data_IF_208984630443
#
_entry.id   IF_208984630443
#
_cell.length_a   1.000
_cell.length_b   1.000
_cell.length_c   1.000
_cell.angle_alpha   90.00
_cell.angle_beta   90.00
_cell.angle_gamma   90.00
#
_symmetry.space_group_name_H-M   'P 1'
#
loop_
_entity.id
_entity.type
_entity.pdbx_description
1 polymer ?
#
# COMPACT_ATOMS: atom_id res chain seq x y z
N UNK A 1 -11.49 -0.59 -9.91
CA UNK A 1 -10.39 -1.00 -9.16
C UNK A 1 -9.70 -2.21 -8.74
N UNK A 2 -9.45 -2.79 -9.00
CA UNK A 2 -9.04 -4.18 -9.21
C UNK A 2 -7.93 -4.64 -7.82
N UNK A 3 -8.78 -4.84 -6.42
CA UNK A 3 -7.95 -4.78 -5.39
C UNK A 3 -7.36 -6.50 -5.00
N UNK A 4 -7.80 -7.14 -6.12
CA UNK A 4 -7.62 -8.89 -5.95
C UNK A 4 -6.41 -9.29 -5.56
N UNK A 5 -5.09 -8.62 -6.01
CA UNK A 5 -3.43 -8.76 -5.72
C UNK A 5 -2.85 -7.80 -5.57
N UNK A 6 -3.06 -7.24 -4.21
CA UNK A 6 -2.75 -5.79 -3.54
C UNK A 6 -1.39 -6.11 -2.93
N UNK A 7 -0.34 -4.94 -3.05
CA UNK A 7 0.87 -4.47 -2.04
C UNK A 7 0.47 -3.83 -1.65
N UNK A 8 1.06 -3.87 -0.13
CA UNK A 8 1.49 -2.24 0.67
C UNK A 8 3.02 -2.05 0.84
N UNK A 9 2.99 -1.06 0.41
CA UNK A 9 3.86 -0.08 0.98
C UNK A 9 4.40 0.46 2.14
N UNK A 10 5.50 -0.07 3.36
CA UNK A 10 5.29 0.27 4.43
C UNK A 10 4.40 0.01 5.20
N UNK A 11 5.15 -1.24 6.03
CA UNK A 11 4.06 -1.20 7.14
C UNK A 11 4.27 -0.92 8.62
N UNK A 12 3.79 0.54 8.74
CA UNK A 12 4.00 1.30 9.45
C UNK A 12 2.56 1.59 10.39
N UNK A 13 1.97 2.14 11.38
CA UNK A 13 0.72 2.34 11.61
C UNK A 13 -0.67 1.82 10.53
N UNK A 14 0.09 3.37 9.94
CA UNK A 14 -1.47 3.11 8.50
C UNK A 14 -1.67 1.94 7.77
N UNK A 15 -0.04 1.61 7.15
CA UNK A 15 -0.06 0.52 6.64
C UNK A 15 -0.65 -0.89 7.17
N UNK A 16 -0.36 -0.87 8.11
CA UNK A 16 -0.89 -2.00 9.03
C UNK A 16 -2.72 -2.29 9.07
N UNK A 17 -2.98 -1.04 9.48
CA UNK A 17 -4.42 -0.71 9.27
C UNK A 17 -5.09 -1.04 7.46
N UNK A 18 -3.96 -0.46 6.64
CA UNK A 18 -4.73 -1.07 4.89
C UNK A 18 -4.97 -2.50 4.80
N UNK A 19 -3.59 -3.22 5.43
CA UNK A 19 -3.29 -4.82 5.39
C UNK A 19 -4.91 -5.37 6.06
N UNK A 20 -5.03 -4.95 7.13
CA UNK A 20 -6.63 -5.64 7.49
C UNK A 20 -7.56 -5.63 7.13
N UNK A 21 -7.54 -4.23 6.71
CA UNK A 21 -9.23 -3.93 5.92
C UNK A 21 -9.10 -4.80 4.65
N UNK A 22 -7.94 -5.03 3.71
CA UNK A 22 -7.47 -5.43 3.07
C UNK A 22 -8.16 -6.83 2.97
N UNK A 23 -7.73 -7.70 3.92
CA UNK A 23 -7.70 -8.83 4.43
C UNK A 23 -9.27 -9.18 4.51
N UNK A 24 -9.94 -8.27 5.24
CA UNK A 24 -10.78 -8.25 5.44
C UNK A 24 -12.05 -8.38 4.67
N UNK A 25 -11.69 -7.80 3.89
CA UNK A 25 -12.28 -8.05 2.18
C UNK A 25 -11.75 -9.17 1.35
N UNK A 26 -11.02 -10.00 2.19
CA UNK A 26 -10.31 -11.01 1.15
C UNK A 26 -9.76 -11.09 0.11
N UNK A 27 -9.07 -9.89 0.15
CA UNK A 27 -8.13 -9.65 -0.69
C UNK A 27 -6.96 -10.82 -0.64
N UNK A 28 -6.00 -10.88 -1.20
CA UNK A 28 -4.59 -11.00 -1.20
C UNK A 28 -3.47 -10.07 -1.03
N UNK A 29 -3.10 -10.25 -0.31
CA UNK A 29 -2.13 -8.72 0.47
C UNK A 29 -0.59 -8.95 0.69
N UNK A 30 0.19 -8.51 0.00
CA UNK A 30 1.76 -8.88 0.17
C UNK A 30 2.34 -7.43 0.84
N UNK A 31 3.48 -7.06 1.79
CA UNK A 31 3.59 -5.92 2.36
C UNK A 31 5.26 -5.96 2.35
N UNK A 32 5.46 -4.80 1.80
CA UNK A 32 7.25 -4.13 1.31
C UNK A 32 7.48 -3.45 2.37
N UNK A 33 8.53 -3.51 3.26
CA UNK A 33 9.04 -2.57 4.33
C UNK A 33 10.58 -2.76 4.35
N UNK A 34 11.31 -1.50 3.91
CA UNK A 34 12.86 -1.31 4.08
C UNK A 34 13.25 -2.34 5.92
N UNK A 35 13.17 -2.28 6.10
CA UNK A 35 13.63 -2.71 7.88
C UNK A 35 12.45 -3.60 8.39
N UNK A 36 12.28 -4.81 7.25
CA UNK A 36 11.50 -6.16 7.74
C UNK A 36 11.99 -6.55 8.94
N UNK A 37 13.44 -6.56 9.41
CA UNK A 37 13.21 -7.21 10.66
C UNK A 37 12.86 -6.01 11.90
N UNK A 38 12.34 -5.35 11.77
CA UNK A 38 11.58 -4.41 12.73
C UNK A 38 9.70 -4.45 12.89
N UNK A 39 9.26 -5.08 11.76
CA UNK A 39 8.00 -5.63 11.21
C UNK A 39 7.70 -6.83 10.85
N UNK A 40 8.82 -7.67 11.23
CA UNK A 40 8.16 -9.33 10.78
C UNK A 40 7.41 -10.05 12.16
N UNK A 41 7.17 -9.38 13.44
CA UNK A 41 6.63 -9.83 14.68
C UNK A 41 5.21 -9.48 14.20
N UNK A 42 5.00 -8.14 13.67
CA UNK A 42 3.18 -7.73 13.12
C UNK A 42 3.15 -8.20 11.44
N UNK A 43 3.97 -8.27 11.03
CA UNK A 43 3.27 -9.15 9.51
C UNK A 43 3.20 -10.76 9.94
N UNK A 44 3.53 -11.08 10.88
CA UNK A 44 3.19 -12.65 11.48
C UNK A 44 2.01 -12.54 11.80
N UNK A 45 2.09 -11.62 12.71
CA UNK A 45 0.67 -11.07 13.23
C UNK A 45 -0.48 -11.32 12.31
N UNK A 46 -0.34 -10.43 11.49
CA UNK A 46 -1.27 -9.90 10.70
C UNK A 46 -1.97 -10.97 9.54
N UNK A 47 -0.64 -11.88 9.37
CA UNK A 47 -0.54 -13.01 8.10
C UNK A 47 -0.48 -12.90 7.09
N UNK A 48 0.51 -11.55 6.83
CA UNK A 48 0.49 -11.00 5.49
C UNK A 48 2.27 -11.74 5.38
N UNK A 49 2.91 -11.82 3.56
CA UNK A 49 3.87 -12.11 3.42
C UNK A 49 4.67 -10.57 3.56
N UNK A 50 5.66 -10.63 4.30
CA UNK A 50 6.56 -9.11 4.07
C UNK A 50 7.83 -9.88 3.24
N UNK A 51 8.06 -8.00 2.16
CA UNK A 51 9.23 -8.28 1.13
C UNK A 51 10.35 -7.37 1.75
N UNK A 52 11.87 -7.67 1.45
CA UNK A 52 12.34 -6.43 2.12
C UNK A 52 12.38 -4.88 0.27
N UNK A 53 12.07 -3.94 0.92
CA UNK A 53 12.20 -2.83 -0.19
C UNK A 53 13.32 -2.27 -0.27
N UNK A 54 14.57 -3.44 0.37
CA UNK A 54 16.00 -2.65 -0.24
C UNK A 54 16.24 -3.71 -1.42
N UNK A 55 15.26 -4.77 -1.45
CA UNK A 55 15.79 -5.55 -2.66
C UNK A 55 14.92 -5.48 -4.05
N UNK A 56 15.60 -4.69 -5.11
CA UNK A 56 14.83 -4.72 -6.21
C UNK A 56 14.37 -5.46 -6.63
N UNK A 57 15.12 -6.63 -6.70
CA UNK A 57 14.43 -7.78 -7.87
C UNK A 57 13.33 -8.47 -6.95
N UNK A 58 13.41 -8.51 -5.71
CA UNK A 58 12.40 -8.87 -4.97
C UNK A 58 10.90 -8.23 -4.99
N UNK A 59 11.05 -6.31 -5.18
CA UNK A 59 9.85 -5.62 -5.35
C UNK A 59 9.52 -5.96 -7.02
N UNK A 60 10.50 -6.21 -7.61
CA UNK A 60 10.29 -6.10 -9.38
C UNK A 60 9.30 -7.63 -9.34
N UNK A 61 9.94 -8.80 -8.44
CA UNK A 61 8.99 -9.77 -9.07
C UNK A 61 7.71 -9.62 -7.90
N UNK A 62 7.54 -8.81 -6.71
CA UNK A 62 6.49 -8.43 -6.45
C UNK A 62 5.58 -7.76 -7.20
N UNK A 63 5.67 -6.93 -7.47
CA UNK A 63 4.97 -5.71 -8.45
C UNK A 63 4.32 -6.03 -9.30
N UNK A 64 5.53 -7.14 -9.96
CA UNK A 64 4.91 -7.93 -11.37
C UNK A 64 3.90 -8.31 -11.72
N UNK A 65 3.74 -8.85 -10.35
CA UNK A 65 2.19 -10.05 -10.12
C UNK A 65 0.54 -8.97 -9.55
N UNK A 66 1.03 -8.38 -8.98
CA UNK A 66 0.21 -7.43 -8.34
C UNK A 66 -1.08 -6.13 -9.29
N UNK A 67 -1.92 -6.24 -9.06
CA UNK A 67 -3.03 -5.52 -9.31
C UNK A 67 -2.89 -4.05 -9.03
N UNK A 68 -2.55 -3.86 -7.81
CA UNK A 68 -2.50 -2.58 -7.02
C UNK A 68 -1.32 -2.19 -5.95
N UNK A 69 -1.06 -1.17 -6.18
CA UNK A 69 0.22 -0.72 -4.98
C UNK A 69 -0.33 0.24 -4.01
N UNK A 70 -0.57 0.12 -2.65
CA UNK A 70 -1.17 1.21 -1.88
C UNK A 70 -0.06 1.40 -0.91
N UNK A 71 0.54 3.02 -0.97
CA UNK A 71 1.78 3.32 -0.63
C UNK A 71 1.40 4.26 0.17
N UNK A 72 2.28 3.89 1.42
CA UNK A 72 2.37 4.80 2.84
C UNK A 72 3.19 6.54 2.39
N UNK A 73 2.68 7.44 3.00
CA UNK A 73 2.71 8.34 2.69
C UNK A 73 4.59 8.69 3.19
N UNK A 74 4.86 8.01 4.43
CA UNK A 74 6.18 8.16 4.44
C UNK A 74 7.06 7.25 3.80
N UNK A 75 6.83 6.74 2.63
CA UNK A 75 7.79 6.45 1.89
C UNK A 75 7.83 7.37 0.83
N UNK A 76 9.73 7.68 0.85
CA UNK A 76 10.12 8.69 -0.19
C UNK A 76 9.95 8.84 -1.68
N UNK A 77 9.75 10.26 -2.67
CA UNK A 77 9.31 9.54 -3.95
C UNK A 77 10.39 8.89 -5.03
N UNK A 78 11.69 9.27 -4.21
CA UNK A 78 13.17 8.48 -5.01
C UNK A 78 13.43 6.99 -4.49
N UNK A 79 12.14 6.47 -3.79
CA UNK A 79 12.55 4.97 -3.40
C UNK A 79 12.37 3.78 -4.57
N UNK A 80 12.90 3.09 -4.65
CA UNK A 80 12.93 2.39 -5.53
C UNK A 80 11.63 1.58 -6.18
N UNK A 81 10.53 1.80 -5.22
CA UNK A 81 9.54 1.25 -5.31
C UNK A 81 9.03 2.26 -6.27
N UNK A 82 9.30 3.09 -6.44
CA UNK A 82 8.20 4.22 -6.61
C UNK A 82 8.64 4.33 -8.66
N UNK A 83 10.33 3.68 -9.03
CA UNK A 83 10.57 3.62 -10.19
C UNK A 83 9.86 2.66 -10.51
N UNK A 84 10.15 1.59 -9.80
CA UNK A 84 9.90 -0.13 -10.15
C UNK A 84 8.03 0.18 -10.71
N UNK A 85 7.21 1.07 -9.80
CA UNK A 85 5.87 0.50 -9.95
C UNK A 85 5.56 1.69 -10.97
N UNK A 86 6.46 2.86 -11.31
CA UNK A 86 6.65 3.38 -12.79
C UNK A 86 6.41 2.80 -13.98
N UNK A 87 6.99 1.96 -14.42
CA UNK A 87 7.30 0.80 -15.49
C UNK A 87 6.42 -0.13 -15.69
N UNK A 88 5.73 -0.51 -14.53
CA UNK A 88 4.53 -1.52 -14.52
C UNK A 88 3.19 -0.79 -14.37
N UNK A 89 2.07 -2.01 -15.23
CA UNK A 89 0.65 -1.66 -15.19
C UNK A 89 -0.20 -1.08 -14.15
N UNK A 90 0.55 -1.40 -12.81
CA UNK A 90 -0.56 -1.79 -12.01
C UNK A 90 -0.69 -0.15 -11.61
N UNK A 91 -2.13 -0.23 -10.89
CA UNK A 91 -3.00 1.03 -10.28
C UNK A 91 -2.24 1.37 -8.90
N UNK A 92 -1.92 2.46 -8.51
CA UNK A 92 -0.94 3.19 -7.41
C UNK A 92 -1.77 4.08 -6.48
N UNK A 93 -2.02 4.01 -5.43
CA UNK A 93 -2.90 4.49 -4.67
C UNK A 93 -2.49 5.08 -3.45
N UNK A 94 -2.95 6.24 -2.64
CA UNK A 94 -2.38 6.27 -1.66
C UNK A 94 -3.11 5.96 -0.95
N UNK A 95 -3.10 5.82 1.04
CA UNK A 95 -3.98 5.22 1.91
C UNK A 95 -5.46 6.22 1.82
N UNK A 96 -5.28 7.30 1.17
CA UNK A 96 -6.42 8.01 1.23
C UNK A 96 -7.06 8.01 0.47
N UNK A 97 -6.82 7.88 -0.82
CA UNK A 97 -7.55 7.13 -2.14
C UNK A 97 -8.34 6.15 -2.19
N UNK A 98 -7.68 5.11 -1.03
CA UNK A 98 -8.21 3.94 -0.71
C UNK A 98 -9.57 4.31 0.39
N UNK A 99 -9.46 4.72 0.99
CA UNK A 99 -10.65 4.70 2.21
C UNK A 99 -11.43 6.23 1.72
N UNK A 100 -11.27 6.77 0.68
CA UNK A 100 -12.51 7.75 -0.58
C UNK A 100 -12.81 6.52 -0.75
N UNK A 101 -12.40 5.51 -1.39
CA UNK A 101 -13.40 4.42 -2.68
C UNK A 101 -14.18 3.67 -1.35
N UNK A 102 -13.76 3.60 -0.39
CA UNK A 102 -14.43 2.47 0.88
C UNK A 102 -15.78 3.60 1.28
N UNK A 103 -15.63 4.27 1.73
CA UNK A 103 -16.48 5.19 2.36
C UNK A 103 -17.75 5.39 1.69
N UNK A 104 -18.58 4.92 1.61
CA UNK A 104 -19.81 5.31 1.19
C UNK A 104 -20.86 6.11 1.36
N UNK A 105 -20.24 6.96 2.47
CA UNK A 105 -21.34 7.52 3.09
C UNK A 105 -21.03 9.18 2.28
N UNK A 106 -22.18 10.16 2.28
CA UNK A 106 -21.91 11.38 1.41
C UNK A 106 -21.17 11.92 1.47
N UNK A 107 -20.39 12.51 0.95
CA UNK A 107 -19.10 13.41 1.43
C UNK A 107 -19.28 15.20 1.28
N UNK A 108 -19.59 15.53 2.25
CA UNK A 108 -19.17 16.79 2.15
C UNK A 108 -18.17 17.83 1.79
N UNK A 109 -17.93 18.21 0.84
CA UNK A 109 -16.56 18.93 0.07
C UNK A 109 -16.38 19.78 0.71
N UNK A 110 -14.96 19.11 1.55
CA UNK A 110 -14.20 20.04 2.14
C UNK A 110 -13.39 20.95 1.49
N UNK A 111 -13.50 22.34 1.48
CA UNK A 111 -12.33 23.00 0.97
C UNK A 111 -11.02 23.38 1.35
N UNK A 112 -10.98 22.77 1.83
CA UNK A 112 -10.42 22.55 2.02
C UNK A 112 -9.61 22.36 2.27
N UNK A 113 -10.20 22.88 1.63
CA UNK A 113 -9.06 22.57 2.20
C UNK A 113 -8.26 21.82 1.81
N UNK A 114 -8.74 22.39 1.76
CA UNK A 114 -7.76 21.44 1.51
C UNK A 114 -7.87 20.82 1.04
N UNK A 115 -7.67 21.27 0.90
CA UNK A 115 -7.43 20.70 0.59
C UNK A 115 -7.21 20.45 0.05
N UNK A 116 -7.56 20.66 -0.17
CA UNK A 116 -6.86 20.12 -0.35
C UNK A 116 -6.71 20.66 -0.46
N UNK A 117 -7.26 20.80 -0.38
CA UNK A 117 -6.86 20.41 -0.23
C UNK A 117 -5.61 20.55 -0.77
N UNK A 118 -5.58 20.85 -0.63
CA UNK A 118 -5.41 20.83 -1.36
C UNK A 118 -4.90 20.86 -1.20
#
# INVERSE_FOLDING_TARGET
MDLTRTVVGGLGVTGQAVVRALKTRGHEVIAIDDRPELVSAIATKLEVELVSGTSETEVRKVLSDASSLILSPGIPEHHPINRIAGLSDLEILSELDLGAQWDERPRIAITGTNGKLR
#
